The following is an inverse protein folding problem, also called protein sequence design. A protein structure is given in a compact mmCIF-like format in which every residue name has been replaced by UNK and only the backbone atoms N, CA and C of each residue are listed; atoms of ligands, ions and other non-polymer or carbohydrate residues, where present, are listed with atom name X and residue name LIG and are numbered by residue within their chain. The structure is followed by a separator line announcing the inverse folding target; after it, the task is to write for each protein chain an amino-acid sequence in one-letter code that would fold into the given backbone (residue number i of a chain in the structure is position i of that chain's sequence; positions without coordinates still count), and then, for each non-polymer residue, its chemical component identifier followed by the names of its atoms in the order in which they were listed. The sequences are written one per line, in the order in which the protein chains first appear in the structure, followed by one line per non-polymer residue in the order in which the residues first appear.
data_IF_528361812983
#
_entry.id   IF_528361812983
#
_cell.length_a   1.000
_cell.length_b   1.000
_cell.length_c   1.000
_cell.angle_alpha   90.00
_cell.angle_beta   90.00
_cell.angle_gamma   90.00
#
_symmetry.space_group_name_H-M   'P 1'
#
loop_
_entity.id
_entity.type
_entity.pdbx_description
1 polymer ?
#
# COMPACT_ATOMS: atom_id res chain seq x y z
N UNK A 1 6.31 0.94 -12.65
CA UNK A 1 6.14 1.60 -11.56
C UNK A 1 6.21 2.43 -10.25
N UNK A 2 6.39 2.92 -9.70
CA UNK A 2 6.61 3.68 -8.66
C UNK A 2 5.57 3.67 -7.46
N UNK A 3 6.13 2.91 -6.34
CA UNK A 3 5.43 3.13 -5.17
C UNK A 3 5.88 4.21 -4.29
N UNK A 4 4.96 4.94 -3.76
CA UNK A 4 5.40 5.28 -2.20
C UNK A 4 4.52 4.60 -1.50
N UNK A 5 5.38 3.87 -0.40
CA UNK A 5 4.59 2.93 0.47
C UNK A 5 4.85 3.46 1.88
N UNK A 6 3.40 3.66 2.78
CA UNK A 6 3.17 4.06 3.86
C UNK A 6 2.68 3.01 4.74
N UNK A 7 2.70 2.81 6.47
CA UNK A 7 2.41 1.80 6.84
C UNK A 7 1.79 2.65 8.20
N UNK A 8 0.89 1.69 8.73
CA UNK A 8 0.49 2.23 10.23
C UNK A 8 0.18 0.81 10.85
N UNK A 9 0.81 1.37 12.39
CA UNK A 9 0.69 0.22 13.11
C UNK A 9 -0.58 -0.23 13.76
N UNK A 10 -0.66 -1.34 13.59
CA UNK A 10 -1.87 -2.34 13.78
C UNK A 10 -1.77 -3.05 15.63
N UNK A 11 -2.71 -3.73 16.17
CA UNK A 11 -2.76 -4.35 17.34
C UNK A 11 -2.01 -5.36 16.77
N UNK A 12 -1.05 -5.98 18.08
CA UNK A 12 -0.51 -7.29 17.90
C UNK A 12 0.98 -6.76 17.58
N UNK A 13 1.44 -5.94 17.21
CA UNK A 13 2.72 -5.85 16.51
C UNK A 13 3.13 -5.75 14.84
N UNK A 14 1.38 -6.10 14.12
CA UNK A 14 1.40 -6.14 12.73
C UNK A 14 1.35 -5.06 12.18
N UNK A 15 1.30 -4.94 10.81
CA UNK A 15 1.46 -3.25 10.03
C UNK A 15 0.35 -3.46 9.18
N UNK A 16 -0.51 -2.60 9.11
CA UNK A 16 -1.10 -2.68 7.47
C UNK A 16 0.00 -1.46 6.60
N UNK A 17 0.16 -2.18 5.03
CA UNK A 17 0.67 -0.79 4.56
C UNK A 17 -0.39 -0.46 3.39
N UNK A 18 0.06 0.56 2.84
CA UNK A 18 -0.66 1.56 1.63
C UNK A 18 0.35 1.88 0.95
N UNK A 19 0.40 1.27 -0.80
CA UNK A 19 0.83 1.68 -1.38
C UNK A 19 0.04 2.59 -2.72
N UNK A 20 0.80 3.82 -2.73
CA UNK A 20 0.70 5.01 -3.65
C UNK A 20 1.27 5.15 -4.92
N UNK A 21 0.77 4.89 -6.20
CA UNK A 21 1.35 5.28 -7.34
C UNK A 21 2.13 6.84 -6.37
N UNK A 22 3.61 7.00 -7.20
CA UNK A 22 4.68 8.40 -6.83
C UNK A 22 3.62 9.53 -7.04
N UNK A 23 2.96 9.60 -8.83
CA UNK A 23 2.60 10.64 -9.31
C UNK A 23 0.91 10.67 -8.35
N UNK A 24 0.16 10.38 -7.49
CA UNK A 24 -1.00 10.32 -6.67
C UNK A 24 -0.86 10.91 -5.41
N UNK A 25 -1.55 11.55 -4.94
CA UNK A 25 -2.09 11.94 -3.78
C UNK A 25 -2.30 10.81 -2.52
N UNK A 26 -2.35 10.72 -1.63
CA UNK A 26 -2.89 9.60 -0.59
C UNK A 26 -4.33 9.63 -0.39
N UNK A 27 -4.74 8.61 -0.71
CA UNK A 27 -6.10 8.62 -1.09
C UNK A 27 -7.38 9.38 0.18
N UNK A 28 -8.05 9.94 0.00
CA UNK A 28 -8.80 10.82 0.95
C UNK A 28 -9.74 9.88 1.85
N UNK A 29 -9.72 8.35 1.50
CA UNK A 29 -10.23 7.30 2.85
C UNK A 29 -9.12 7.05 3.57
N UNK A 30 -7.78 7.08 3.46
CA UNK A 30 -6.57 6.68 4.28
C UNK A 30 -6.24 7.95 5.42
N UNK A 31 -6.40 9.40 4.72
CA UNK A 31 -5.85 9.94 5.26
C UNK A 31 -6.06 10.31 6.57
N UNK A 32 -7.73 10.17 7.06
CA UNK A 32 -8.05 9.86 8.40
C UNK A 32 -6.96 8.79 9.48
N UNK A 33 -6.05 8.65 9.14
CA UNK A 33 -5.33 7.55 9.98
C UNK A 33 -4.47 7.94 9.57
N UNK A 34 -3.06 7.39 11.10
CA UNK A 34 -1.73 7.44 11.22
C UNK A 34 -0.44 6.94 10.20
N UNK A 35 -0.78 7.58 9.61
CA UNK A 35 0.22 6.93 8.07
C UNK A 35 1.56 7.31 8.38
N UNK A 36 2.76 6.35 8.23
CA UNK A 36 3.77 6.51 8.16
C UNK A 36 4.72 6.55 7.12
N UNK A 37 5.41 7.26 6.27
CA UNK A 37 6.47 6.55 5.29
C UNK A 37 7.38 5.50 5.40
N UNK A 38 7.37 4.65 4.99
CA UNK A 38 7.64 3.37 4.82
C UNK A 38 8.75 3.45 3.68
N UNK A 39 8.62 3.46 2.69
CA UNK A 39 9.41 3.76 1.81
C UNK A 39 8.91 4.52 0.30
N UNK A 40 9.44 4.97 -0.02
CA UNK A 40 9.46 6.01 -1.24
C UNK A 40 10.34 5.71 -2.71
N UNK A 41 9.22 5.79 -3.44
CA UNK A 41 10.06 5.74 -5.15
C UNK A 41 10.29 4.29 -5.28
N UNK A 42 9.30 3.31 -4.58
CA UNK A 42 9.71 1.71 -4.77
C UNK A 42 9.45 1.22 -6.38
N UNK A 43 10.18 0.88 -6.86
CA UNK A 43 10.40 0.76 -8.06
C UNK A 43 9.58 -0.79 -8.61
N UNK A 44 8.61 -0.78 -9.31
CA UNK A 44 7.93 -2.69 -9.13
C UNK A 44 7.43 -2.55 -10.48
N UNK A 45 7.07 -3.71 -11.06
CA UNK A 45 6.46 -3.92 -12.44
C UNK A 45 4.96 -3.32 -12.59
N UNK A 46 4.72 -3.06 -13.62
CA UNK A 46 3.58 -2.00 -13.87
C UNK A 46 2.37 -3.26 -13.50
N UNK A 47 2.51 -4.41 -13.86
CA UNK A 47 1.65 -5.63 -14.01
C UNK A 47 2.03 -6.44 -12.37
N UNK A 48 2.56 -5.93 -11.60
CA UNK A 48 3.06 -5.96 -10.32
C UNK A 48 1.48 -6.91 -9.52
N UNK A 49 1.36 -8.34 -9.12
CA UNK A 49 0.94 -8.93 -8.51
C UNK A 49 0.74 -8.91 -6.59
N UNK A 50 2.24 -9.03 -6.11
CA UNK A 50 2.67 -9.01 -4.91
C UNK A 50 3.74 -8.34 -4.30
N UNK A 51 3.70 -7.64 -3.14
CA UNK A 51 5.07 -7.32 -2.94
C UNK A 51 4.95 -7.70 -1.66
N UNK A 52 6.25 -8.75 -1.37
CA UNK A 52 5.63 -9.57 -0.25
C UNK A 52 6.10 -8.81 1.09
N UNK A 53 7.30 -8.20 0.98
CA UNK A 53 7.59 -7.54 1.68
C UNK A 53 7.23 -6.60 2.82
N UNK A 54 5.87 -6.50 1.95
CA UNK A 54 4.86 -5.51 2.20
C UNK A 54 3.49 -6.07 2.82
N UNK A 55 3.62 -7.60 2.52
CA UNK A 55 2.17 -7.89 2.39
C UNK A 55 1.19 -7.80 1.54
N UNK A 56 1.56 -6.84 0.13
CA UNK A 56 0.46 -6.98 -0.71
C UNK A 56 0.32 -7.68 -1.78
N UNK A 57 -0.85 -7.73 -2.08
CA UNK A 57 -1.39 -8.49 -2.87
C UNK A 57 -2.28 -7.95 -4.27
N UNK A 58 -2.83 -8.70 -5.34
CA UNK A 58 -3.33 -8.08 -6.36
C UNK A 58 -2.76 -6.67 -6.49
N UNK A 59 -2.10 -5.87 -6.44
CA UNK A 59 -1.20 -4.55 -5.78
C UNK A 59 -1.83 -3.64 -7.62
N UNK A 60 -1.57 -4.47 -9.06
CA UNK A 60 -2.22 -3.76 -10.37
C UNK A 60 -3.65 -3.66 -10.04
N UNK A 61 -4.00 -4.62 -9.75
CA UNK A 61 -5.86 -4.39 -9.95
C UNK A 61 -6.25 -4.04 -8.75
N UNK A 62 -5.79 -3.67 -7.87
CA UNK A 62 -5.98 -2.89 -6.36
C UNK A 62 -6.08 -1.19 -6.98
N UNK A 63 -4.93 -1.15 -7.61
CA UNK A 63 -4.67 0.36 -8.24
C UNK A 63 -5.47 0.65 -9.22
N UNK A 64 -5.42 -0.07 -10.36
CA UNK A 64 -6.98 0.02 -11.41
C UNK A 64 -7.72 0.62 -10.81
N UNK A 65 -8.53 -0.36 -9.85
CA UNK A 65 -10.05 -0.01 -9.20
C UNK A 65 -9.73 0.95 -8.57
N UNK A 66 -8.49 1.07 -7.42
CA UNK A 66 -8.93 2.58 -6.54
C UNK A 66 -7.64 3.12 -6.53
N UNK A 67 -6.84 3.23 -6.98
CA UNK A 67 -6.03 4.55 -7.55
C UNK A 67 -4.80 4.14 -6.29
N UNK A 68 -4.91 2.61 -5.13
CA UNK A 68 -3.87 2.59 -4.13
C UNK A 68 -4.04 0.95 -4.14
N UNK A 69 -3.18 0.37 -3.64
CA UNK A 69 -3.27 -0.68 -2.78
C UNK A 69 -2.77 -0.51 -1.34
N UNK A 70 -3.92 -1.49 -0.91
CA UNK A 70 -3.77 -2.03 0.53
C UNK A 70 -3.65 -3.24 1.41
N UNK A 71 -2.91 -3.59 1.93
CA UNK A 71 -2.36 -5.01 2.68
C UNK A 71 -3.60 -5.52 3.06
N UNK A 72 -3.82 -6.62 2.53
CA UNK A 72 -5.60 -7.21 2.93
C UNK A 72 -5.25 -7.87 4.07
N UNK A 73 -5.93 -7.70 5.08
CA UNK A 73 -6.06 -7.82 6.66
C UNK A 73 -6.55 -9.35 6.06
N UNK A 74 -5.68 -9.88 7.16
CA UNK A 74 -6.37 -11.35 7.40
C UNK A 74 -6.68 -11.60 8.87
N UNK A 75 -8.23 -11.64 8.37
CA UNK A 75 -8.77 -11.57 10.23
C UNK A 75 -9.33 -13.42 10.04
N UNK A 76 -8.33 -14.15 10.66
CA UNK A 76 -8.31 -15.07 10.93
C UNK A 76 -8.94 -15.38 12.71
#
# INVERSE_FOLDING_TARGET
MRLDIYRRAEHDGKFTYLAVPETRDIPEEATNTDWEVEAKAVEVDDAVEKVEQYHLDHVAVQIAEKGYAVTALQLQ
#
